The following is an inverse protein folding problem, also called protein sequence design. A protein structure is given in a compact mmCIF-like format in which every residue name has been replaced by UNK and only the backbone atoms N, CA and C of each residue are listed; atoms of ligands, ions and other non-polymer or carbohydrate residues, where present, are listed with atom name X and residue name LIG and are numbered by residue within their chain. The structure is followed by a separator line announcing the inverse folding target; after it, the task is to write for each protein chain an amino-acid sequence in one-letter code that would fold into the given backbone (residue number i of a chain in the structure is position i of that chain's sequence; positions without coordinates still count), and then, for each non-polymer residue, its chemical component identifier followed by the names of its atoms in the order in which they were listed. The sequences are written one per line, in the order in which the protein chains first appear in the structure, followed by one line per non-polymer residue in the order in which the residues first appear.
data_IF_615167435931
#
_entry.id   IF_615167435931
#
_cell.length_a   1.000
_cell.length_b   1.000
_cell.length_c   1.000
_cell.angle_alpha   90.00
_cell.angle_beta   90.00
_cell.angle_gamma   90.00
#
_symmetry.space_group_name_H-M   'P 1'
#
loop_
_entity.id
_entity.type
_entity.pdbx_description
1 polymer ?
#
# COMPACT_ATOMS: atom_id res chain seq x y z
N UNK A 1 -31.41 -8.14 -3.24
CA UNK A 1 -30.33 -8.45 -2.27
C UNK A 1 -30.74 -8.89 -0.73
N UNK A 2 -32.00 -8.93 -0.63
CA UNK A 2 -31.79 -10.16 0.66
C UNK A 2 -32.26 -11.63 0.25
N UNK A 3 -32.72 -11.88 -1.31
CA UNK A 3 -32.54 -12.68 -1.92
C UNK A 3 -30.89 -13.52 -2.33
N UNK A 4 -30.13 -13.08 -2.76
CA UNK A 4 -29.01 -13.54 -2.80
C UNK A 4 -28.32 -13.79 -1.45
N UNK A 5 -28.38 -13.40 -0.70
CA UNK A 5 -28.17 -13.80 1.07
C UNK A 5 -28.84 -14.82 1.15
N UNK A 6 -30.30 -14.77 1.14
CA UNK A 6 -31.05 -15.95 1.16
C UNK A 6 -31.03 -16.96 0.43
N UNK A 7 -30.60 -17.00 -1.01
CA UNK A 7 -30.02 -17.88 -2.14
C UNK A 7 -28.84 -18.65 -1.74
N UNK A 8 -27.57 -18.07 -1.07
CA UNK A 8 -26.32 -18.44 -0.58
C UNK A 8 -26.61 -19.22 0.33
N UNK A 9 -27.29 -18.81 1.66
CA UNK A 9 -27.87 -19.65 2.52
C UNK A 9 -28.70 -21.03 2.59
N UNK A 10 -29.70 -20.75 1.71
CA UNK A 10 -30.29 -22.02 1.09
C UNK A 10 -29.43 -22.98 0.31
N UNK A 11 -28.82 -22.91 -0.23
CA UNK A 11 -28.06 -23.71 -1.58
C UNK A 11 -26.81 -24.02 -0.26
N UNK A 12 -26.08 -23.09 0.47
CA UNK A 12 -25.28 -23.13 1.61
C UNK A 12 -25.54 -24.45 2.42
N UNK A 13 -26.76 -24.31 3.04
CA UNK A 13 -27.47 -25.54 3.89
C UNK A 13 -28.12 -27.11 3.01
N UNK A 14 -28.27 -26.80 2.22
CA UNK A 14 -28.38 -27.34 1.33
C UNK A 14 -27.09 -29.08 0.76
N UNK A 15 -26.74 -28.50 0.46
CA UNK A 15 -25.55 -28.77 0.07
C UNK A 15 -24.28 -29.74 1.10
N UNK A 16 -23.66 -28.99 2.11
CA UNK A 16 -23.06 -29.66 3.17
C UNK A 16 -23.56 -28.69 4.26
N UNK A 17 -24.60 -29.03 4.92
CA UNK A 17 -25.07 -28.02 5.95
C UNK A 17 -23.67 -27.98 7.29
N UNK A 18 -23.44 -29.00 7.19
CA UNK A 18 -22.35 -29.20 8.98
C UNK A 18 -21.32 -28.34 8.67
N UNK A 19 -21.08 -28.28 7.43
CA UNK A 19 -19.35 -27.67 6.78
C UNK A 19 -20.22 -25.95 6.62
N UNK A 20 -21.12 -25.57 6.29
CA UNK A 20 -22.02 -24.53 6.09
C UNK A 20 -22.04 -23.66 7.30
N UNK A 21 -22.89 -24.43 8.34
CA UNK A 21 -22.61 -23.58 10.05
C UNK A 21 -21.53 -23.47 10.46
N UNK A 22 -20.51 -24.38 10.63
CA UNK A 22 -18.95 -23.80 10.67
C UNK A 22 -18.19 -22.59 9.79
N UNK A 23 -18.23 -22.51 8.83
CA UNK A 23 -18.27 -22.00 7.92
C UNK A 23 -18.80 -20.15 8.16
N UNK A 24 -20.14 -19.93 8.45
CA UNK A 24 -21.21 -19.12 8.49
C UNK A 24 -20.29 -18.84 10.44
N UNK A 25 -19.98 -19.76 10.80
CA UNK A 25 -19.98 -19.60 12.33
C UNK A 25 -18.80 -18.67 12.78
N UNK A 26 -17.49 -19.16 11.82
CA UNK A 26 -16.41 -18.31 11.53
C UNK A 26 -16.13 -17.33 11.30
N UNK A 27 -16.73 -17.27 10.13
CA UNK A 27 -17.18 -15.79 9.29
C UNK A 27 -17.94 -14.63 10.56
N UNK A 28 -18.66 -15.04 10.80
CA UNK A 28 -19.69 -13.79 11.79
C UNK A 28 -18.98 -14.23 13.39
N UNK A 29 -18.05 -14.84 13.37
CA UNK A 29 -16.95 -14.46 14.98
C UNK A 29 -15.99 -13.43 14.64
N UNK A 30 -16.01 -13.36 13.19
CA UNK A 30 -14.78 -12.57 12.94
C UNK A 30 -15.36 -10.58 12.83
N UNK A 31 -16.40 -11.39 11.71
CA UNK A 31 -17.00 -9.68 11.28
C UNK A 31 -17.94 -9.31 12.33
N UNK A 32 -18.74 -9.51 13.63
CA UNK A 32 -19.36 -9.06 14.59
C UNK A 32 -18.82 -8.41 15.72
N UNK A 33 -17.59 -9.43 15.94
CA UNK A 33 -16.41 -8.11 16.63
C UNK A 33 -16.01 -7.31 15.89
N UNK A 34 -15.64 -6.95 14.91
CA UNK A 34 -15.00 -5.84 14.30
C UNK A 34 -16.10 -4.96 13.95
N UNK A 35 -17.69 -5.05 13.49
CA UNK A 35 -17.91 -4.14 13.22
C UNK A 35 -18.91 -3.80 14.49
N UNK A 36 -18.88 -4.08 15.27
CA UNK A 36 -19.48 -3.81 16.17
C UNK A 36 -18.56 -2.92 17.37
N UNK A 37 -17.18 -2.78 17.30
CA UNK A 37 -16.02 -2.56 18.17
C UNK A 37 -16.55 -2.83 18.98
N UNK A 38 -16.34 -3.84 18.47
CA UNK A 38 -16.21 -5.49 20.39
C UNK A 38 -17.40 -5.40 20.91
N UNK A 39 -18.85 -4.76 20.62
CA UNK A 39 -19.90 -4.18 20.81
C UNK A 39 -20.23 -3.12 21.26
N UNK A 40 -19.44 -2.26 21.56
CA UNK A 40 -19.40 -0.37 22.03
C UNK A 40 -20.40 0.35 21.04
N UNK A 41 -20.54 -0.25 19.65
CA UNK A 41 -21.47 0.13 18.51
C UNK A 41 -22.11 -0.71 17.66
N UNK A 42 -23.04 -1.58 18.78
CA UNK A 42 -23.94 -2.60 17.80
C UNK A 42 -24.45 -2.23 16.57
N UNK A 43 -24.87 -0.85 16.54
CA UNK A 43 -26.01 -0.68 14.79
C UNK A 43 -24.56 -0.40 13.68
N UNK A 44 -23.32 -0.61 13.61
CA UNK A 44 -22.40 -1.05 12.95
C UNK A 44 -22.29 -2.44 12.10
N UNK A 45 -22.99 -3.25 12.70
CA UNK A 45 -23.45 -4.22 11.52
C UNK A 45 -24.07 -3.99 10.50
N UNK A 46 -25.23 -3.66 10.80
CA UNK A 46 -26.14 -2.77 9.71
C UNK A 46 -25.27 -2.15 8.37
N UNK A 47 -24.14 -1.69 9.01
CA UNK A 47 -23.54 -0.78 7.92
C UNK A 47 -22.21 -1.91 6.98
N UNK A 48 -22.05 -3.32 7.33
CA UNK A 48 -21.16 -4.04 7.20
C UNK A 48 -21.04 -4.30 5.72
N UNK A 49 -22.17 -4.54 4.95
CA UNK A 49 -22.31 -4.52 3.91
C UNK A 49 -23.32 -3.71 2.73
N UNK A 50 -23.87 -2.71 3.38
CA UNK A 50 -24.45 -2.03 2.38
C UNK A 50 -24.14 -0.84 2.25
N UNK A 51 -23.89 -0.08 3.65
CA UNK A 51 -23.27 1.38 3.65
C UNK A 51 -21.55 1.88 3.30
N UNK A 52 -21.12 -0.03 3.72
CA UNK A 52 -19.45 -0.02 2.97
C UNK A 52 -19.42 -0.44 1.08
N UNK A 53 -20.52 -0.77 0.67
CA UNK A 53 -20.91 -0.82 -0.43
C UNK A 53 -21.63 0.26 -1.12
N UNK A 54 -22.28 1.07 -0.82
CA UNK A 54 -22.58 2.50 -1.28
C UNK A 54 -21.92 3.44 -1.17
N UNK A 55 -20.93 3.05 -0.15
CA UNK A 55 -19.70 3.94 0.03
C UNK A 55 -18.78 3.96 -1.19
N UNK A 56 -18.27 2.29 -1.56
CA UNK A 56 -17.47 2.16 -2.69
C UNK A 56 -17.85 2.35 -3.82
N UNK A 57 -19.22 2.25 -4.49
CA UNK A 57 -19.69 2.48 -5.15
C UNK A 57 -19.29 4.67 -5.86
N UNK A 58 -20.26 4.68 -4.68
CA UNK A 58 -20.06 6.74 -4.55
C UNK A 58 -18.23 7.00 -5.03
N UNK A 59 -17.08 6.05 -4.04
CA UNK A 59 -15.89 6.81 -4.70
C UNK A 59 -15.36 6.13 -6.08
N UNK A 60 -16.53 5.21 -7.09
CA UNK A 60 -16.08 5.22 -8.50
C UNK A 60 -15.85 6.81 -9.01
N UNK A 61 -17.13 7.66 -8.89
CA UNK A 61 -16.85 9.38 -9.39
C UNK A 61 -15.74 9.66 -9.37
N UNK A 62 -15.27 9.82 -7.96
CA UNK A 62 -14.10 10.40 -7.31
C UNK A 62 -12.65 9.48 -7.96
N UNK A 63 -12.79 8.85 -8.33
CA UNK A 63 -11.21 8.28 -9.06
C UNK A 63 -9.99 8.50 -8.37
N UNK A 64 -9.57 8.27 -6.62
CA UNK A 64 -8.45 8.67 -5.97
C UNK A 64 -7.70 8.02 -6.53
N UNK A 65 -6.62 8.64 -6.31
CA UNK A 65 -5.48 7.80 -6.78
C UNK A 65 -5.79 6.96 -8.57
N UNK A 66 -6.22 7.85 -9.47
CA UNK A 66 -6.32 7.33 -10.99
C UNK A 66 -4.59 6.79 -11.30
N UNK A 67 -4.73 5.50 -11.42
CA UNK A 67 -3.84 5.22 -12.13
C UNK A 67 -4.32 4.62 -13.63
N UNK A 68 -2.74 4.53 -14.57
CA UNK A 68 -3.01 3.27 -15.74
C UNK A 68 -3.83 2.01 -15.72
N UNK A 69 -4.64 1.60 -16.93
CA UNK A 69 -5.07 -0.02 -16.83
C UNK A 69 -4.42 -0.81 -16.43
N UNK A 70 -3.15 -0.47 -16.91
CA UNK A 70 -1.86 -1.97 -16.41
C UNK A 70 -1.29 -1.69 -15.19
N UNK A 71 -1.82 -0.57 -14.07
CA UNK A 71 -1.20 -0.95 -13.14
C UNK A 71 -0.54 -1.64 -12.13
N UNK A 72 -1.63 -2.59 -12.17
CA UNK A 72 -1.23 -4.39 -11.70
C UNK A 72 -0.67 -5.03 -12.38
N UNK A 73 -0.41 -4.94 -13.73
CA UNK A 73 0.22 -5.72 -14.96
C UNK A 73 1.51 -5.49 -14.45
N UNK A 74 2.17 -4.17 -13.61
CA UNK A 74 3.76 -4.11 -13.35
C UNK A 74 3.72 -4.38 -11.95
N UNK A 75 2.88 -3.82 -10.81
CA UNK A 75 2.42 -4.34 -9.37
C UNK A 75 2.64 -5.79 -9.18
N UNK A 76 1.70 -6.57 -9.71
CA UNK A 76 1.45 -7.94 -9.27
C UNK A 76 3.54 -8.29 -9.82
N UNK A 77 3.43 -8.81 -10.69
CA UNK A 77 4.72 -9.13 -10.82
C UNK A 77 6.11 -8.81 -9.78
N UNK A 78 6.27 -7.93 -9.42
CA UNK A 78 6.89 -7.28 -8.61
C UNK A 78 7.32 -7.76 -7.31
N UNK A 79 6.01 -7.82 -6.89
CA UNK A 79 5.94 -8.30 -5.44
C UNK A 79 5.61 -9.43 -5.20
N UNK A 80 4.35 -9.84 -5.85
CA UNK A 80 3.99 -11.27 -5.97
C UNK A 80 4.33 -12.58 -6.91
N UNK A 81 6.02 -12.22 -6.94
CA UNK A 81 6.13 -13.02 -8.20
C UNK A 81 6.15 -14.48 -7.83
N UNK A 82 6.65 -15.08 -6.49
CA UNK A 82 6.55 -16.09 -6.03
C UNK A 82 5.40 -17.39 -5.86
N UNK A 83 4.26 -16.55 -5.82
CA UNK A 83 3.25 -16.98 -5.97
C UNK A 83 2.35 -17.06 -7.36
N UNK A 84 2.57 -15.89 -7.85
CA UNK A 84 2.08 -15.57 -9.55
C UNK A 84 2.45 -16.78 -10.68
N UNK A 85 3.55 -17.00 -10.58
CA UNK A 85 4.46 -17.99 -11.39
C UNK A 85 3.80 -19.12 -11.02
N UNK A 86 3.68 -19.94 -9.79
CA UNK A 86 3.25 -21.58 -9.84
C UNK A 86 1.34 -21.48 -10.09
N UNK A 87 1.33 -20.47 -9.09
CA UNK A 87 -0.10 -19.83 -9.44
C UNK A 87 -1.14 -20.11 -10.89
N UNK A 88 -0.75 -19.24 -11.44
CA UNK A 88 -0.75 -18.88 -12.53
C UNK A 88 -0.22 -19.95 -13.73
N UNK A 89 0.47 -19.88 -13.73
CA UNK A 89 1.16 -21.03 -14.71
C UNK A 89 0.43 -22.60 -14.77
N UNK A 90 0.89 -22.84 -12.97
CA UNK A 90 0.41 -24.13 -12.90
C UNK A 90 -1.18 -24.45 -12.75
N UNK A 91 -1.98 -23.18 -12.58
CA UNK A 91 -3.34 -23.29 -12.59
C UNK A 91 -3.98 -23.19 -13.80
N UNK A 92 -2.97 -22.78 -14.88
CA UNK A 92 -3.67 -22.86 -16.02
C UNK A 92 -3.21 -24.07 -16.54
N UNK A 93 -2.47 -24.86 -15.98
CA UNK A 93 -1.94 -26.25 -16.78
C UNK A 93 -3.34 -27.19 -16.21
N UNK A 94 -3.26 -27.19 -14.71
CA UNK A 94 -4.51 -27.61 -14.03
C UNK A 94 -5.84 -27.61 -15.00
N UNK A 95 -6.23 -26.54 -15.36
CA UNK A 95 -7.43 -26.29 -15.35
C UNK A 95 -7.30 -26.77 -17.15
N UNK A 96 -6.46 -26.24 -17.98
CA UNK A 96 -6.63 -26.61 -19.08
C UNK A 96 -6.47 -28.53 -19.53
N UNK A 97 -5.18 -28.87 -18.84
CA UNK A 97 -5.09 -29.47 -19.10
C UNK A 97 -5.19 -31.52 -18.27
N UNK A 98 -5.39 -31.01 -16.99
CA UNK A 98 -5.83 -31.75 -16.18
C UNK A 98 -7.87 -31.89 -16.13
N UNK A 99 -8.52 -30.36 -16.39
CA UNK A 99 -9.82 -30.03 -16.39
C UNK A 99 -10.33 -29.74 -14.98
N UNK A 100 -9.18 -29.66 -13.86
CA UNK A 100 -9.14 -29.12 -12.51
C UNK A 100 -10.14 -28.30 -12.18
N UNK A 101 -11.87 -28.39 -11.72
CA UNK A 101 -12.88 -27.41 -11.50
C UNK A 101 -11.90 -26.81 -10.45
N UNK A 102 -11.39 -26.87 -8.78
CA UNK A 102 -10.91 -26.02 -8.20
C UNK A 102 -10.02 -24.89 -8.47
N UNK A 103 -8.60 -25.57 -9.43
CA UNK A 103 -7.71 -24.73 -10.40
C UNK A 103 -8.61 -23.85 -11.58
N UNK A 104 -9.21 -23.95 -12.18
CA UNK A 104 -10.44 -23.15 -12.70
C UNK A 104 -11.01 -22.01 -12.05
N UNK A 105 -11.60 -22.59 -10.88
CA UNK A 105 -12.23 -21.72 -10.17
C UNK A 105 -11.12 -20.91 -9.71
N UNK A 106 -9.99 -21.03 -9.15
CA UNK A 106 -9.15 -20.07 -8.65
C UNK A 106 -8.23 -19.00 -9.83
N UNK A 107 -8.14 -19.78 -10.78
CA UNK A 107 -7.65 -19.08 -12.20
C UNK A 107 -8.64 -17.69 -12.49
N UNK A 108 -10.16 -17.99 -12.89
CA UNK A 108 -11.18 -17.05 -12.89
C UNK A 108 -11.29 -16.41 -11.55
N UNK A 109 -11.34 -16.93 -10.29
CA UNK A 109 -11.19 -15.72 -9.73
C UNK A 109 -9.93 -15.02 -9.48
N UNK A 110 -8.73 -15.14 -10.20
CA UNK A 110 -7.83 -13.77 -10.35
C UNK A 110 -8.07 -13.36 -11.38
N UNK A 111 -8.81 -13.93 -12.74
CA UNK A 111 -8.82 -13.28 -13.77
C UNK A 111 -9.42 -12.24 -13.51
N UNK A 112 -10.76 -12.51 -13.21
CA UNK A 112 -12.12 -11.65 -13.26
C UNK A 112 -11.18 -10.51 -12.06
N UNK A 113 -10.88 -10.46 -10.92
CA UNK A 113 -10.21 -9.87 -10.08
C UNK A 113 -9.30 -8.49 -10.46
N UNK A 114 -8.50 -9.54 -11.71
CA UNK A 114 -7.92 -8.50 -12.42
C UNK A 114 -7.89 -7.47 -12.84
N UNK A 115 -9.22 -8.53 -13.92
CA UNK A 115 -9.77 -7.46 -15.00
C UNK A 115 -10.94 -6.48 -14.26
N UNK A 116 -11.45 -6.75 -13.16
CA UNK A 116 -12.40 -5.44 -12.73
C UNK A 116 -11.72 -4.67 -12.02
N UNK A 117 -10.55 -4.85 -11.33
CA UNK A 117 -9.42 -3.89 -10.32
C UNK A 117 -9.03 -3.05 -11.94
N UNK A 118 -8.48 -3.68 -12.93
CA UNK A 118 -8.03 -2.34 -14.10
C UNK A 118 -8.87 -1.95 -14.58
N UNK A 119 -10.21 -2.16 -14.72
CA UNK A 119 -11.43 -1.70 -14.91
C UNK A 119 -11.83 -0.29 -13.68
N UNK A 120 -11.79 -0.63 -12.63
CA UNK A 120 -11.97 -0.05 -11.64
C UNK A 120 -11.67 2.01 -11.25
N UNK A 121 -12.33 2.94 -11.21
CA UNK A 121 -11.80 4.05 -10.86
C UNK A 121 -10.27 3.95 -10.06
N UNK A 122 -10.96 3.64 -8.91
CA UNK A 122 -9.71 3.42 -8.07
C UNK A 122 -8.99 2.54 -8.06
N UNK A 123 -7.30 2.87 -8.08
CA UNK A 123 -6.08 2.27 -8.14
C UNK A 123 -5.25 2.35 -7.47
N UNK A 124 -5.39 1.29 -6.65
CA UNK A 124 -4.27 1.25 -5.32
C UNK A 124 -3.78 0.43 -4.83
N UNK A 125 -2.22 0.68 -4.67
CA UNK A 125 -1.36 -0.99 -4.22
C UNK A 125 -1.80 -1.94 -3.26
N UNK A 126 -2.59 -1.46 -2.47
CA UNK A 126 -3.45 -1.91 -0.94
C UNK A 126 -4.51 -3.31 -1.85
N UNK A 127 -5.16 -2.81 -3.33
CA UNK A 127 -5.78 -3.38 -3.55
C UNK A 127 -5.42 -4.83 -4.71
N UNK A 128 -3.85 -4.90 -4.38
CA UNK A 128 -3.12 -6.37 -4.98
C UNK A 128 -3.55 -6.83 -4.01
N UNK A 129 -3.99 -7.08 -2.58
CA UNK A 129 -4.24 -7.78 -1.76
C UNK A 129 -5.36 -9.18 -2.17
N UNK A 130 -6.11 -8.44 -3.20
CA UNK A 130 -7.70 -8.97 -3.84
C UNK A 130 -6.82 -10.46 -5.27
N UNK A 131 -5.88 -10.10 -5.78
CA UNK A 131 -5.60 -10.58 -7.20
C UNK A 131 -4.63 -11.44 -5.93
N UNK A 132 -3.50 -11.38 -4.56
CA UNK A 132 -2.66 -12.21 -3.95
C UNK A 132 -3.33 -13.15 -3.84
N UNK A 133 -4.21 -13.29 -3.03
CA UNK A 133 -5.04 -13.99 -2.30
C UNK A 133 -5.49 -15.33 -2.77
N UNK A 134 -6.28 -14.78 -4.17
CA UNK A 134 -6.09 -16.36 -5.07
C UNK A 134 -5.07 -16.75 -5.77
N UNK A 135 -3.87 -16.20 -6.24
CA UNK A 135 -3.21 -16.57 -6.37
C UNK A 135 -2.07 -17.76 -5.28
N UNK A 136 -2.06 -17.07 -4.43
CA UNK A 136 -1.50 -17.80 -3.19
C UNK A 136 -2.29 -19.18 -2.72
N UNK A 137 -3.39 -19.18 -3.09
CA UNK A 137 -4.32 -20.74 -2.65
C UNK A 137 -3.87 -21.51 -4.20
N UNK A 138 -4.10 -20.74 -5.19
CA UNK A 138 -3.58 -21.66 -6.45
C UNK A 138 -2.12 -22.27 -6.54
N UNK A 139 -1.15 -21.10 -6.04
CA UNK A 139 -0.06 -21.61 -5.90
C UNK A 139 0.35 -23.12 -4.69
N UNK A 140 -0.40 -22.48 -3.65
CA UNK A 140 -0.23 -23.73 -2.69
C UNK A 140 -1.35 -24.53 -3.09
N UNK A 141 -2.11 -24.80 -4.02
CA UNK A 141 -2.83 -25.98 -4.26
C UNK A 141 -1.53 -26.53 -5.30
N UNK A 142 -1.30 -25.72 -6.28
CA UNK A 142 -0.47 -26.74 -7.44
C UNK A 142 0.60 -27.31 -6.96
N UNK A 143 1.30 -26.99 -6.01
CA UNK A 143 2.68 -27.15 -5.26
C UNK A 143 2.40 -28.25 -4.22
N UNK A 144 1.36 -28.43 -3.74
CA UNK A 144 0.91 -29.52 -3.03
C UNK A 144 0.63 -30.86 -3.93
N UNK A 145 0.19 -30.73 -5.15
CA UNK A 145 -0.33 -31.52 -6.36
C UNK A 145 1.03 -31.89 -7.00
N UNK A 146 2.32 -30.71 -7.43
CA UNK A 146 3.15 -31.29 -8.20
C UNK A 146 4.17 -32.04 -7.13
N UNK A 147 4.57 -31.21 -6.69
CA UNK A 147 5.65 -32.13 -5.26
C UNK A 147 5.76 -33.48 -5.24
N UNK A 148 4.92 -33.77 -4.06
CA UNK A 148 4.58 -35.02 -4.00
C UNK A 148 4.71 -36.08 -5.03
N UNK A 149 4.00 -35.28 -6.16
CA UNK A 149 4.26 -36.46 -7.09
C UNK A 149 5.53 -36.90 -7.73
N UNK A 150 6.29 -35.57 -7.43
CA UNK A 150 8.00 -35.45 -8.21
C UNK A 150 8.39 -35.91 -7.30
N UNK A 151 8.84 -35.87 -6.19
CA UNK A 151 9.45 -36.84 -5.26
C UNK A 151 8.82 -38.37 -4.91
N UNK A 152 7.73 -38.57 -5.33
CA UNK A 152 7.29 -40.35 -5.47
C UNK A 152 8.09 -40.76 -6.46
N UNK A 153 8.20 -39.95 -7.40
CA UNK A 153 8.30 -40.52 -8.97
C UNK A 153 9.94 -40.97 -8.90
N UNK A 154 10.81 -39.46 -8.23
CA UNK A 154 12.38 -39.54 -8.02
C UNK A 154 12.36 -40.58 -6.77
N UNK A 155 11.40 -41.47 -5.91
CA UNK A 155 11.83 -41.80 -4.94
C UNK A 155 12.11 -43.50 -5.55
N UNK A 156 11.01 -43.42 -6.46
CA UNK A 156 10.71 -45.20 -7.21
C UNK A 156 12.09 -45.13 -8.31
N UNK A 157 13.10 -44.60 -8.75
CA UNK A 157 13.56 -44.37 -9.73
C UNK A 157 13.59 -44.43 -11.03
N UNK A 158 12.16 -43.99 -10.93
CA UNK A 158 11.48 -43.87 -12.44
C UNK A 158 11.34 -42.67 -13.45
N UNK A 159 12.25 -41.63 -12.73
CA UNK A 159 12.40 -40.66 -13.51
C UNK A 159 13.39 -40.74 -14.86
N UNK A 160 12.92 -40.24 -15.82
CA UNK A 160 14.07 -40.06 -16.93
C UNK A 160 15.12 -38.63 -16.58
N UNK A 161 15.89 -39.08 -17.07
CA UNK A 161 17.10 -37.68 -16.69
C UNK A 161 16.48 -36.65 -17.07
N UNK A 162 16.02 -36.24 -18.20
CA UNK A 162 15.14 -35.08 -18.67
C UNK A 162 14.00 -34.62 -17.33
N UNK A 163 13.08 -35.71 -16.77
CA UNK A 163 12.46 -34.96 -15.76
C UNK A 163 12.96 -34.52 -14.53
N UNK A 164 14.26 -35.74 -14.21
CA UNK A 164 15.11 -34.73 -13.19
C UNK A 164 15.62 -33.52 -13.39
N UNK A 165 16.41 -33.25 -14.33
CA UNK A 165 16.71 -31.82 -14.63
C UNK A 165 15.79 -30.65 -14.36
N UNK A 166 14.28 -30.95 -15.40
CA UNK A 166 13.28 -30.43 -14.84
C UNK A 166 13.31 -30.00 -13.62
N UNK A 167 13.00 -30.53 -12.76
CA UNK A 167 12.50 -31.21 -11.43
C UNK A 167 13.38 -30.44 -10.71
N UNK A 168 14.60 -30.58 -10.53
CA UNK A 168 15.47 -29.40 -10.20
C UNK A 168 15.92 -28.45 -10.64
N UNK A 169 15.55 -27.94 -12.04
CA UNK A 169 15.79 -26.46 -12.51
C UNK A 169 14.49 -25.56 -12.38
N UNK A 170 13.11 -26.46 -12.02
CA UNK A 170 11.85 -25.50 -11.01
C UNK A 170 12.06 -25.81 -9.88
N UNK A 171 12.57 -26.03 -9.14
CA UNK A 171 13.08 -26.15 -7.91
C UNK A 171 13.83 -24.99 -7.48
N UNK A 172 15.40 -24.95 -8.34
CA UNK A 172 16.08 -24.02 -7.93
C UNK A 172 15.25 -22.43 -8.48
N UNK A 173 14.82 -22.37 -9.30
CA UNK A 173 14.02 -21.18 -9.99
C UNK A 173 12.75 -21.32 -8.59
N UNK A 174 12.03 -21.57 -8.19
CA UNK A 174 11.60 -21.22 -7.10
C UNK A 174 12.08 -20.39 -5.75
N UNK A 175 13.17 -21.40 -5.40
CA UNK A 175 14.09 -21.10 -4.60
C UNK A 175 15.07 -19.97 -4.92
N UNK A 176 15.52 -19.58 -6.02
CA UNK A 176 15.39 -18.15 -6.76
C UNK A 176 14.78 -17.03 -6.12
N UNK A 177 13.05 -17.27 -6.61
CA UNK A 177 11.75 -16.59 -6.65
C UNK A 177 11.87 -15.93 -5.21
N UNK A 178 11.55 -17.21 -4.31
CA UNK A 178 11.54 -17.37 -2.91
C UNK A 178 12.85 -16.26 -2.21
N UNK A 179 14.31 -16.09 -2.47
CA UNK A 179 15.07 -15.54 -2.28
C UNK A 179 14.82 -13.92 -2.68
N UNK A 180 14.93 -13.85 -3.89
CA UNK A 180 13.77 -12.55 -4.31
C UNK A 180 13.01 -12.21 -3.30
N UNK A 181 11.62 -12.61 -3.56
CA UNK A 181 10.33 -12.37 -2.31
C UNK A 181 11.22 -11.87 -1.33
N UNK A 182 11.68 -12.63 -0.38
CA UNK A 182 12.19 -12.01 0.78
C UNK A 182 13.12 -10.78 0.80
N UNK A 183 14.14 -10.70 -0.38
CA UNK A 183 14.72 -9.53 -0.84
C UNK A 183 13.73 -8.03 -0.59
N UNK A 184 12.93 -8.39 -1.34
CA UNK A 184 11.96 -7.00 -1.55
C UNK A 184 11.33 -7.48 -0.66
N UNK A 185 10.26 -7.96 0.31
CA UNK A 185 9.48 -7.69 1.57
C UNK A 185 10.52 -6.87 2.42
N UNK A 186 12.31 -7.86 2.58
CA UNK A 186 12.92 -6.97 3.78
C UNK A 186 13.27 -5.66 3.59
N UNK A 187 13.49 -5.11 2.15
CA UNK A 187 13.53 -3.95 1.54
C UNK A 187 12.46 -2.93 1.96
N UNK A 188 11.81 -3.24 1.44
CA UNK A 188 10.22 -2.47 1.63
C UNK A 188 9.99 -2.32 3.26
N UNK A 189 9.76 -3.48 4.03
CA UNK A 189 9.23 -3.02 5.59
C UNK A 189 10.56 -3.15 6.31
N UNK A 190 11.39 -3.33 5.60
CA UNK A 190 12.57 -2.95 7.23
C UNK A 190 13.62 -1.70 6.97
N UNK A 191 14.07 -1.62 5.50
CA UNK A 191 15.06 -0.70 5.21
C UNK A 191 14.54 0.96 4.83
N UNK A 192 13.25 0.57 3.84
CA UNK A 192 12.37 1.59 3.44
C UNK A 192 10.87 1.82 3.58
N UNK A 193 10.89 1.66 5.18
CA UNK A 193 8.90 1.52 5.51
C UNK A 193 8.05 2.49 4.71
N UNK A 194 8.70 3.51 5.00
CA UNK A 194 8.39 5.07 4.88
C UNK A 194 8.99 5.68 3.96
N UNK A 195 9.67 5.87 3.21
CA UNK A 195 10.48 6.17 2.04
C UNK A 195 10.02 5.54 0.49
N UNK A 196 9.17 6.25 -0.15
CA UNK A 196 8.54 5.97 -1.18
C UNK A 196 9.37 6.01 -2.47
N UNK A 197 10.70 4.76 -2.28
CA UNK A 197 11.19 4.48 -3.14
C UNK A 197 11.35 3.57 -3.76
N UNK A 198 9.35 2.08 -3.50
CA UNK A 198 9.36 1.50 -3.88
C UNK A 198 7.72 1.12 -4.58
N UNK A 199 7.35 1.12 -5.87
CA UNK A 199 5.71 1.27 -6.11
C UNK A 199 4.98 0.94 -5.16
N UNK A 200 4.78 -0.34 -4.32
CA UNK A 200 4.13 0.01 -3.14
C UNK A 200 3.64 0.82 -2.29
N UNK A 201 4.69 1.65 -1.71
CA UNK A 201 4.29 2.98 -1.20
C UNK A 201 3.88 3.74 -2.14
N UNK A 202 2.84 4.34 -1.68
CA UNK A 202 1.69 5.23 -2.41
C UNK A 202 2.19 6.53 -2.36
N UNK A 203 1.39 7.01 -1.16
CA UNK A 203 1.56 7.94 -0.55
C UNK A 203 1.94 8.07 1.24
N UNK A 204 3.17 8.35 1.55
CA UNK A 204 3.38 7.93 3.05
C UNK A 204 4.11 9.65 3.67
N UNK A 205 3.80 9.43 5.46
CA UNK A 205 3.77 10.36 5.78
C UNK A 205 6.05 10.52 5.69
N UNK A 206 6.48 11.75 5.65
CA UNK A 206 7.83 11.44 6.15
C UNK A 206 8.43 11.00 7.66
N UNK A 207 9.42 10.55 7.94
CA UNK A 207 10.02 10.34 8.79
C UNK A 207 10.48 11.54 9.79
N UNK A 208 10.65 12.29 9.13
CA UNK A 208 11.11 13.68 9.03
C UNK A 208 10.10 14.58 10.08
N UNK A 209 9.09 14.29 10.19
CA UNK A 209 7.72 14.45 11.46
C UNK A 209 8.39 13.97 12.76
N UNK A 210 8.92 12.88 13.17
CA UNK A 210 8.75 12.40 14.31
C UNK A 210 9.98 13.19 15.06
N UNK A 211 11.13 13.53 14.71
CA UNK A 211 12.35 14.64 15.54
C UNK A 211 11.54 15.99 15.41
N UNK A 212 10.72 16.40 14.54
CA UNK A 212 9.92 17.75 14.66
C UNK A 212 8.97 17.93 15.53
N UNK A 213 8.41 16.58 15.77
CA UNK A 213 7.17 16.54 16.75
C UNK A 213 7.85 16.61 18.24
N UNK A 214 9.06 15.85 18.17
CA UNK A 214 9.77 16.23 19.42
C UNK A 214 10.15 17.76 19.97
N UNK A 215 10.90 18.08 18.94
CA UNK A 215 11.31 19.64 19.31
C UNK A 215 10.15 20.21 19.59
N UNK A 216 8.64 19.85 18.87
CA UNK A 216 7.69 20.74 19.23
C UNK A 216 7.38 20.34 20.63
N UNK A 217 6.93 19.13 21.53
CA UNK A 217 6.80 19.05 22.42
C UNK A 217 7.68 19.53 23.24
N UNK A 218 9.35 19.32 23.24
CA UNK A 218 10.33 19.66 24.02
C UNK A 218 9.58 21.80 24.61
N UNK A 219 9.73 22.45 23.21
CA UNK A 219 9.52 23.66 23.19
C UNK A 219 8.28 24.23 24.20
N UNK A 220 7.35 22.89 23.97
CA UNK A 220 5.48 23.32 24.91
C UNK A 220 6.31 22.99 26.32
N UNK A 221 6.63 22.00 26.54
CA UNK A 221 7.19 21.50 28.10
C UNK A 221 8.35 22.46 28.75
N UNK A 222 8.68 22.98 28.02
CA UNK A 222 10.37 24.41 28.28
C UNK A 222 9.24 25.50 28.56
N UNK A 223 8.28 25.60 27.96
CA UNK A 223 7.88 26.79 27.98
C UNK A 223 7.94 27.60 27.27
N UNK A 224 9.08 27.66 25.92
CA UNK A 224 9.38 28.35 25.08
C UNK A 224 8.30 28.50 23.61
N UNK A 225 7.48 27.74 24.01
CA UNK A 225 6.16 27.81 22.91
C UNK A 225 4.56 28.25 23.91
N UNK A 226 4.07 28.71 23.75
CA UNK A 226 2.73 28.32 24.34
C UNK A 226 1.68 27.31 23.60
N UNK A 227 1.41 27.59 22.16
CA UNK A 227 0.95 26.62 21.29
C UNK A 227 1.54 26.12 19.92
N UNK A 228 0.69 24.98 19.24
CA UNK A 228 1.13 24.92 18.26
C UNK A 228 0.01 25.40 17.02
N UNK A 229 -0.27 26.13 16.05
CA UNK A 229 -0.59 26.34 15.34
C UNK A 229 -0.41 25.40 13.68
N UNK A 230 -1.39 25.33 13.10
CA UNK A 230 -1.56 24.19 12.43
C UNK A 230 -2.46 24.86 11.09
N UNK A 231 -1.64 25.37 9.84
CA UNK A 231 -2.21 25.67 8.32
C UNK A 231 -3.30 24.37 8.12
N UNK A 232 -4.49 24.39 7.40
CA UNK A 232 -5.53 23.26 7.34
C UNK A 232 -5.15 23.29 5.61
N UNK A 233 -4.39 24.21 5.06
CA UNK A 233 -4.53 23.43 3.06
C UNK A 233 -3.42 22.41 2.76
N UNK A 234 -4.08 21.70 2.04
CA UNK A 234 -3.50 20.72 1.02
C UNK A 234 -3.40 19.48 2.74
N UNK A 235 -4.62 19.20 3.24
CA UNK A 235 -4.99 18.49 4.55
C UNK A 235 -3.52 18.25 5.07
N UNK A 236 -2.94 19.32 5.77
CA UNK A 236 -1.84 19.25 6.61
C UNK A 236 -1.82 19.03 7.77
N UNK A 237 -3.04 18.77 8.36
CA UNK A 237 -3.96 18.58 9.50
C UNK A 237 -3.43 17.06 10.19
N UNK A 238 -3.80 16.52 9.17
CA UNK A 238 -3.01 14.52 9.10
C UNK A 238 -1.39 14.60 8.53
N UNK A 239 -0.64 14.21 9.47
CA UNK A 239 -0.74 13.12 10.72
C UNK A 239 -0.74 14.37 11.86
N UNK A 240 -0.38 15.43 12.19
CA UNK A 240 -0.11 16.26 13.05
C UNK A 240 -1.66 16.13 13.96
N UNK A 241 -2.98 16.10 13.75
CA UNK A 241 -3.76 15.91 14.83
C UNK A 241 -3.24 14.61 15.29
N UNK A 242 -2.37 13.61 14.58
CA UNK A 242 -2.37 12.55 15.52
C UNK A 242 -1.18 12.66 16.55
N UNK A 243 -0.24 13.01 16.09
CA UNK A 243 1.36 12.91 16.61
C UNK A 243 1.32 14.22 17.88
N UNK A 244 0.38 15.51 17.62
CA UNK A 244 0.19 16.53 18.61
C UNK A 244 -1.22 16.32 19.59
N UNK A 245 -1.62 15.11 19.59
CA UNK A 245 -2.89 14.51 20.51
C UNK A 245 -2.73 15.39 21.76
N UNK A 246 -3.20 15.79 22.40
CA UNK A 246 -3.70 16.47 23.59
C UNK A 246 -2.34 17.49 23.84
N UNK A 247 -2.14 18.06 22.86
CA UNK A 247 -1.43 19.81 23.15
C UNK A 247 -2.09 20.46 23.13
N UNK A 248 -1.48 22.14 22.97
CA UNK A 248 -2.35 23.01 22.62
C UNK A 248 -2.58 23.09 21.07
N UNK A 249 -3.17 23.06 20.09
CA UNK A 249 -3.11 22.95 19.10
C UNK A 249 -3.89 24.07 18.25
N UNK A 250 -4.30 24.82 17.61
CA UNK A 250 -5.20 25.53 16.77
C UNK A 250 -5.11 25.25 15.15
N UNK A 251 -6.27 24.98 14.76
CA UNK A 251 -6.34 24.61 13.32
C UNK A 251 -6.81 26.04 12.62
N UNK A 252 -5.91 26.57 11.54
CA UNK A 252 -6.13 27.87 10.85
C UNK A 252 -6.23 27.82 9.39
N UNK A 253 -7.13 28.73 8.59
CA UNK A 253 -7.02 28.79 7.34
C UNK A 253 -6.12 29.51 6.95
N UNK A 254 -5.80 29.74 5.55
CA UNK A 254 -4.32 30.82 4.76
C UNK A 254 -4.46 32.12 4.86
N UNK A 255 -5.98 32.64 5.20
CA UNK A 255 -6.16 33.80 5.42
C UNK A 255 -6.17 34.72 6.92
N UNK A 256 -5.60 33.23 7.72
CA UNK A 256 -5.30 33.91 9.26
C UNK A 256 -4.04 33.80 9.45
N UNK A 257 -3.40 33.69 8.62
CA UNK A 257 -2.06 33.74 8.55
C UNK A 257 -1.14 35.57 8.59
N UNK A 258 -1.20 35.65 9.60
CA UNK A 258 -1.47 37.47 9.98
C UNK A 258 -0.39 37.64 11.43
N UNK A 259 -0.23 39.29 11.70
CA UNK A 259 0.54 39.42 12.83
C UNK A 259 -0.64 39.48 13.90
N UNK A 260 -2.09 39.65 13.59
CA UNK A 260 -3.63 39.70 14.94
C UNK A 260 -3.35 37.99 14.89
N UNK A 261 -3.26 37.35 14.64
CA UNK A 261 -3.91 35.58 14.88
C UNK A 261 -2.62 35.38 15.50
N UNK A 262 -1.38 35.36 15.19
CA UNK A 262 -0.13 34.64 14.92
C UNK A 262 0.57 35.70 16.12
N UNK A 263 1.23 34.67 17.16
CA UNK A 263 2.02 35.37 18.33
C UNK A 263 3.39 34.93 18.16
N UNK A 264 4.83 35.38 18.78
CA UNK A 264 5.92 35.03 19.09
C UNK A 264 6.61 34.27 19.50
N UNK A 265 5.53 33.35 20.65
CA UNK A 265 5.49 32.37 20.89
C UNK A 265 4.66 31.48 20.70
N UNK A 266 4.30 31.39 19.32
CA UNK A 266 3.18 30.22 18.59
C UNK A 266 4.24 29.51 17.76
N UNK A 267 4.26 28.14 17.97
CA UNK A 267 4.71 27.30 16.72
C UNK A 267 4.01 26.83 15.36
N UNK A 268 4.24 27.63 14.02
CA UNK A 268 3.58 27.25 13.04
C UNK A 268 4.29 26.53 12.26
N UNK A 269 2.93 25.54 11.95
CA UNK A 269 3.51 24.12 10.81
C UNK A 269 2.57 25.03 9.43
N UNK A 270 2.89 25.10 8.31
CA UNK A 270 1.96 25.46 7.48
C UNK A 270 3.31 25.00 5.54
N UNK A 271 2.40 25.05 5.05
CA UNK A 271 2.61 24.63 3.62
C UNK A 271 4.25 25.66 3.23
N UNK A 272 5.09 24.90 2.81
CA UNK A 272 6.09 25.95 1.82
C UNK A 272 5.31 26.87 1.01
N UNK A 273 6.29 28.25 1.70
CA UNK A 273 5.80 29.67 0.96
C UNK A 273 4.81 30.68 1.47
N UNK A 274 3.45 29.90 2.56
CA UNK A 274 2.91 30.69 3.21
C UNK A 274 3.54 31.96 3.67
N UNK A 275 4.29 31.70 5.20
CA UNK A 275 4.70 32.41 5.65
C UNK A 275 5.99 33.00 5.27
N UNK A 276 6.81 32.43 4.53
CA UNK A 276 8.23 33.03 3.80
C UNK A 276 7.61 33.59 3.18
N UNK A 277 6.32 34.10 2.60
CA UNK A 277 5.88 35.13 2.03
C UNK A 277 5.57 36.52 2.32
N UNK A 278 5.43 36.34 3.63
CA UNK A 278 5.25 37.67 4.48
C UNK A 278 6.04 37.51 5.55
N UNK A 279 6.81 38.57 5.41
CA UNK A 279 8.00 39.04 6.26
C UNK A 279 7.59 39.52 7.56
N UNK A 280 6.77 40.38 7.77
CA UNK A 280 5.66 40.44 9.09
C UNK A 280 5.72 39.27 10.02
N UNK A 281 4.73 38.34 9.28
CA UNK A 281 4.97 37.11 10.32
C UNK A 281 6.14 36.77 10.48
N UNK A 282 7.18 36.44 9.28
CA UNK A 282 8.10 35.29 9.49
C UNK A 282 9.22 36.09 10.44
N UNK A 283 9.41 37.25 10.63
CA UNK A 283 10.34 37.90 11.27
C UNK A 283 10.32 37.88 13.03
N UNK A 284 9.30 37.46 13.02
CA UNK A 284 8.73 37.01 14.70
C UNK A 284 9.28 35.31 15.13
N UNK A 285 10.03 35.03 13.99
CA UNK A 285 10.49 33.16 14.45
C UNK A 285 12.08 33.18 14.11
N UNK A 286 12.27 31.81 14.59
CA UNK A 286 13.89 31.30 13.89
C UNK A 286 13.94 31.10 12.30
N UNK A 287 14.68 30.72 11.53
CA UNK A 287 14.40 30.11 10.44
C UNK A 287 13.71 29.04 10.32
N UNK A 288 12.94 29.00 9.46
CA UNK A 288 11.90 27.60 9.48
C UNK A 288 12.89 25.94 9.21
N UNK A 289 12.49 25.04 9.90
CA UNK A 289 12.59 23.76 9.70
C UNK A 289 11.69 23.43 8.41
N UNK A 290 13.05 23.28 6.91
CA UNK A 290 11.82 22.78 5.85
C UNK A 290 12.13 21.37 6.07
N UNK A 291 11.07 20.13 5.67
CA UNK A 291 10.70 18.77 5.61
C UNK A 291 9.62 18.20 4.56
N UNK A 292 9.92 17.40 3.98
CA UNK A 292 8.57 16.47 2.92
C UNK A 292 7.73 16.65 4.09
N UNK A 293 6.24 16.72 4.01
CA UNK A 293 5.22 16.97 4.76
C UNK A 293 4.49 15.27 4.31
N UNK A 294 4.58 15.05 3.44
CA UNK A 294 4.19 13.96 2.35
C UNK A 294 4.70 13.66 1.48
N UNK A 295 5.22 12.29 0.73
CA UNK A 295 6.16 11.65 -0.36
C UNK A 295 5.70 10.35 -0.92
N UNK A 296 5.78 10.52 -2.05
CA UNK A 296 5.33 9.42 -2.92
C UNK A 296 6.06 8.88 -3.87
N UNK A 297 5.61 8.01 -4.40
CA UNK A 297 6.83 7.38 -5.34
C UNK A 297 6.47 7.84 -6.99
N UNK A 298 7.89 8.73 -8.04
CA UNK A 298 7.74 9.10 -8.74
C UNK A 298 6.56 8.56 -9.76
N UNK A 299 5.49 8.91 -10.03
CA UNK A 299 4.39 8.05 -10.99
C UNK A 299 4.86 8.46 -12.78
N UNK A 300 5.61 10.01 -13.03
CA UNK A 300 5.30 10.40 -14.11
C UNK A 300 5.94 9.11 -15.28
N UNK A 301 7.17 8.30 -15.54
CA UNK A 301 7.52 7.68 -15.92
C UNK A 301 6.27 6.18 -16.48
N UNK A 302 6.13 5.76 -15.96
CA UNK A 302 5.01 4.62 -16.22
C UNK A 302 3.97 5.27 -16.27
N UNK A 303 3.68 6.33 -15.76
CA UNK A 303 1.93 6.96 -16.59
C UNK A 303 2.43 7.57 -17.76
N UNK A 304 3.11 8.06 -18.35
CA UNK A 304 3.21 7.93 -19.61
C UNK A 304 3.19 6.71 -20.45
N UNK A 305 3.54 5.89 -20.19
CA UNK A 305 4.09 4.03 -20.93
C UNK A 305 2.63 4.45 -21.87
N UNK A 306 2.74 4.66 -23.29
CA UNK A 306 1.66 3.76 -24.01
C UNK A 306 1.16 2.10 -24.00
N UNK A 307 0.31 1.38 -25.02
CA UNK A 307 0.92 0.37 -25.80
C UNK A 307 1.45 -0.25 -26.68
N UNK A 308 1.59 0.78 -27.33
CA UNK A 308 2.80 0.99 -29.04
C UNK A 308 4.20 0.71 -27.81
N UNK A 309 4.38 1.69 -27.02
CA UNK A 309 5.47 2.27 -26.64
C UNK A 309 5.51 0.60 -25.38
N UNK A 310 4.95 0.41 -25.02
CA UNK A 310 5.56 -0.93 -24.67
C UNK A 310 5.75 -2.09 -25.21
N UNK A 311 5.11 -2.20 -26.25
CA UNK A 311 5.41 -2.76 -27.80
C UNK A 311 6.83 -3.21 -27.97
N UNK A 312 7.36 -1.52 -27.96
CA UNK A 312 8.02 -1.56 -28.83
C UNK A 312 9.55 -1.57 -27.58
N UNK A 313 9.65 -0.84 -26.69
CA UNK A 313 10.10 -1.03 -25.55
C UNK A 313 10.47 -2.61 -25.42
N UNK A 314 9.76 -3.36 -25.32
CA UNK A 314 10.06 -4.97 -25.17
C UNK A 314 10.41 -5.47 -26.49
N UNK A 315 10.26 -4.76 -27.79
CA UNK A 315 10.93 -5.17 -29.03
C UNK A 315 12.46 -4.98 -28.72
N UNK A 316 12.50 -3.46 -28.37
CA UNK A 316 13.78 -3.36 -28.15
C UNK A 316 15.12 -3.86 -26.63
N UNK A 317 14.02 -4.41 -25.81
CA UNK A 317 14.63 -4.88 -24.84
C UNK A 317 14.78 -4.37 -23.92
N UNK A 318 14.76 -2.72 -23.94
CA UNK A 318 14.54 -1.83 -23.04
C UNK A 318 13.91 -1.94 -21.85
N UNK A 319 12.54 -2.49 -22.09
CA UNK A 319 12.02 -3.00 -20.72
C UNK A 319 12.50 -3.91 -19.91
N UNK A 320 13.05 -4.89 -20.59
CA UNK A 320 13.75 -5.92 -19.85
C UNK A 320 15.02 -5.43 -19.01
N UNK A 321 15.92 -4.71 -19.66
CA UNK A 321 17.08 -3.73 -18.84
C UNK A 321 16.29 -2.77 -17.81
N UNK A 322 15.42 -2.06 -18.08
CA UNK A 322 14.87 -1.18 -16.61
C UNK A 322 14.80 -2.37 -15.72
N UNK A 323 13.56 -2.85 -15.97
CA UNK A 323 13.38 -4.16 -15.12
C UNK A 323 14.60 -4.69 -14.29
N UNK A 324 15.49 -5.16 -15.35
CA UNK A 324 16.41 -5.98 -13.87
C UNK A 324 17.34 -4.62 -13.60
N UNK A 325 17.38 -3.96 -13.93
CA UNK A 325 18.37 -2.52 -13.53
C UNK A 325 17.58 -2.30 -11.86
N UNK A 326 16.00 -1.52 -11.99
CA UNK A 326 15.36 -1.77 -11.22
C UNK A 326 15.39 -2.74 -10.16
N UNK A 327 14.92 -3.98 -10.36
CA UNK A 327 14.92 -4.77 -9.64
C UNK A 327 16.56 -5.31 -8.80
N UNK A 328 17.59 -4.94 -9.35
CA UNK A 328 19.13 -4.82 -8.71
C UNK A 328 19.38 -3.72 -7.76
N UNK A 329 18.92 -2.40 -8.47
CA UNK A 329 19.16 -1.29 -7.80
C UNK A 329 17.90 -0.50 -6.95
N UNK A 330 17.01 -1.69 -6.57
CA UNK A 330 15.70 -1.00 -5.94
C UNK A 330 16.33 0.21 -4.77
N UNK A 331 15.42 1.43 -4.68
CA UNK A 331 16.34 2.35 -3.88
C UNK A 331 16.59 3.92 -4.41
N UNK A 332 16.85 3.26 -5.82
CA UNK A 332 17.70 4.43 -6.43
C UNK A 332 16.85 5.27 -7.32
N UNK A 333 16.16 6.42 -6.95
CA UNK A 333 14.97 6.51 -7.39
C UNK A 333 15.69 8.64 -7.39
N UNK A 334 15.82 8.77 -8.80
CA UNK A 334 16.33 9.89 -8.92
C UNK A 334 15.58 11.28 -8.46
N UNK A 335 14.37 11.28 -8.07
CA UNK A 335 13.69 12.26 -7.87
C UNK A 335 12.14 11.52 -7.03
N UNK A 336 12.57 11.91 -5.76
CA UNK A 336 11.05 11.52 -4.71
C UNK A 336 9.98 13.09 -5.11
N UNK A 337 8.70 12.38 -5.07
CA UNK A 337 7.27 13.29 -4.99
C UNK A 337 7.19 13.38 -3.63
N UNK A 338 7.25 15.18 -3.43
CA UNK A 338 6.80 15.33 -2.28
C UNK A 338 6.06 16.68 -2.12
N UNK A 339 5.42 16.95 -0.90
CA UNK A 339 4.76 17.68 -0.16
C UNK A 339 5.23 18.69 0.79
N UNK A 340 6.09 19.76 0.03
CA UNK A 340 7.00 20.46 1.40
C UNK A 340 6.24 20.99 2.66
N UNK A 341 6.74 20.68 3.50
CA UNK A 341 6.46 21.99 4.53
C UNK A 341 7.50 23.09 5.18
N UNK A 342 7.04 23.65 6.65
CA UNK A 342 7.71 24.43 7.24
C UNK A 342 7.10 24.33 8.37
N UNK A 343 7.69 24.44 9.67
CA UNK A 343 8.03 24.87 11.10
C UNK A 343 8.78 25.95 11.57
N UNK A 344 7.75 27.02 12.27
CA UNK A 344 8.38 28.32 12.31
C UNK A 344 8.29 27.41 14.14
N UNK A 345 9.62 28.00 14.62
CA UNK A 345 9.92 27.98 15.80
C UNK A 345 9.56 29.41 16.72
N UNK A 346 9.44 29.69 17.97
CA UNK A 346 9.94 31.46 18.55
C UNK A 346 11.29 31.28 18.38
N UNK A 347 11.81 32.35 18.78
CA UNK A 347 13.17 32.72 18.69
C UNK A 347 13.96 32.25 19.89
N UNK A 348 13.65 31.40 20.87
CA UNK A 348 14.15 30.89 22.28
C UNK A 348 13.96 29.67 22.15
N UNK A 349 13.54 29.16 21.07
CA UNK A 349 13.51 27.80 21.44
C UNK A 349 14.59 26.94 20.85
N UNK A 350 14.75 25.49 20.82
CA UNK A 350 15.70 24.88 21.12
C UNK A 350 14.73 23.52 19.80
N UNK A 351 15.85 23.54 18.72
CA UNK A 351 15.47 22.71 17.51
C UNK A 351 16.54 22.29 17.16
N UNK A 352 16.46 20.37 17.48
CA UNK A 352 17.61 19.36 17.38
C UNK A 352 17.35 18.83 15.56
N UNK A 353 16.02 19.27 15.47
CA UNK A 353 15.64 18.56 13.98
C UNK A 353 16.26 19.39 13.42
N UNK A 354 17.16 20.06 13.12
CA UNK A 354 18.18 20.50 12.12
C UNK A 354 18.88 19.92 11.72
N UNK A 355 19.55 19.39 12.67
CA UNK A 355 20.90 18.89 12.56
C UNK A 355 20.54 17.13 11.99
N UNK A 356 19.66 16.77 12.42
CA UNK A 356 19.33 15.62 11.97
C UNK A 356 19.27 15.60 9.64
N UNK A 357 20.76 14.96 9.35
CA UNK A 357 20.91 15.34 7.87
C UNK A 357 19.94 13.90 7.19
N UNK A 358 19.57 14.31 6.57
CA UNK A 358 18.70 13.55 5.54
C UNK A 358 18.92 14.55 4.42
N UNK A 359 20.56 14.34 3.69
CA UNK A 359 20.32 14.54 2.40
C UNK A 359 19.01 14.35 1.14
N UNK A 360 18.40 15.52 0.89
CA UNK A 360 17.74 15.87 -0.21
C UNK A 360 17.76 14.99 -1.22
#
# INVERSE_FOLDING_TARGET
VPITLVVAAAVGAAWQPRWWIWCVAAYLLVLVPLYTTWGTHPTGIAGAFWTSLDYWIDQQEVRRGTQPWFYYFWLVPLYESLVLIPGLIGGLWLTVVRRDWFAALGVFWFLSMFAALSYAGEKMPWLTFHLALPLCFLAAYVIGRVVPRAAAAVRRGRGSTLQWASASAATTFLLLLGVLAVRVDWNLNRVNPDTPVEPLIYVQTSPRLLPIADDIRAALREGTANRVVIHTDQSLTWPWAWYLRGLNVTYIDKDQINTETLKPDDIVITTRGFVSGRPDVRNMYQAPVQYPHRWWFPEAGYRATTLSGLFDELKSGELIDEWTNFLVHRGDVERIGSLQAEVYFPKNATVNSRDTGFSD
#
